data_IF_217470998378
#
_entry.id   IF_217470998378
#
_cell.length_a   1.000
_cell.length_b   1.000
_cell.length_c   1.000
_cell.angle_alpha   90.00
_cell.angle_beta   90.00
_cell.angle_gamma   90.00
#
_symmetry.space_group_name_H-M   'P 1'
#
loop_
_entity.id
_entity.type
_entity.pdbx_description
1 polymer ?
#
# COMPACT_ATOMS: atom_id res chain seq x y z
N UNK A 1 -1.58 11.97 -25.41
CA UNK A 1 -1.93 13.05 -24.96
C UNK A 1 -2.15 13.15 -23.63
N UNK A 2 -1.74 13.36 -22.53
CA UNK A 2 -2.40 13.17 -21.26
C UNK A 2 -0.67 13.59 -20.34
N UNK A 3 -1.66 15.07 -19.71
CA UNK A 3 -0.37 15.78 -19.13
C UNK A 3 -0.61 15.65 -17.23
N UNK A 4 -0.05 14.75 -16.72
CA UNK A 4 -0.23 14.86 -15.62
C UNK A 4 -0.20 16.73 -15.26
N UNK A 5 -1.46 17.50 -14.54
CA UNK A 5 -1.02 18.30 -13.73
C UNK A 5 -0.17 18.20 -12.65
N UNK A 6 0.65 18.53 -12.74
CA UNK A 6 2.02 18.50 -11.74
C UNK A 6 2.18 19.79 -11.31
N UNK A 7 1.45 20.42 -10.08
CA UNK A 7 1.58 21.38 -9.27
C UNK A 7 3.20 22.01 -9.83
N UNK A 8 3.78 23.04 -10.01
CA UNK A 8 4.96 23.37 -10.14
C UNK A 8 5.58 24.01 -8.26
N UNK A 9 6.36 23.01 -8.24
CA UNK A 9 7.46 23.05 -6.69
C UNK A 9 8.38 23.87 -6.76
N UNK A 10 8.34 25.11 -6.00
CA UNK A 10 9.72 25.90 -5.82
C UNK A 10 10.56 25.25 -5.83
N UNK A 11 12.17 25.53 -6.73
CA UNK A 11 12.95 24.98 -6.61
C UNK A 11 12.75 23.21 -6.92
N UNK A 12 11.93 22.71 -7.84
CA UNK A 12 12.17 21.79 -8.77
C UNK A 12 11.90 20.37 -7.34
N UNK A 13 11.96 19.19 -8.12
CA UNK A 13 11.58 17.97 -7.15
C UNK A 13 10.24 17.80 -6.90
N UNK A 14 10.30 15.87 -6.45
CA UNK A 14 9.00 15.38 -5.96
C UNK A 14 9.41 14.85 -4.87
N UNK A 15 10.34 15.56 -4.01
CA UNK A 15 10.65 15.31 -2.28
C UNK A 15 10.70 16.01 -1.32
N UNK A 16 9.85 15.48 -0.20
CA UNK A 16 10.04 16.50 0.98
C UNK A 16 9.73 15.66 2.41
N UNK A 17 9.34 16.30 3.33
CA UNK A 17 9.44 15.33 4.46
C UNK A 17 7.91 15.21 4.71
N UNK A 18 7.53 14.07 4.49
CA UNK A 18 6.11 13.53 4.76
C UNK A 18 5.62 13.19 5.84
N UNK A 19 4.83 13.90 6.42
CA UNK A 19 4.12 14.15 7.96
C UNK A 19 3.28 12.83 7.65
N UNK A 20 3.59 11.93 8.89
CA UNK A 20 3.11 10.91 9.36
C UNK A 20 1.80 11.28 10.40
N UNK A 21 2.67 11.84 11.42
CA UNK A 21 1.64 11.98 12.70
C UNK A 21 1.93 13.80 13.26
N UNK A 22 1.18 14.09 14.09
CA UNK A 22 1.11 15.42 14.47
C UNK A 22 0.61 15.06 15.97
N UNK A 23 1.01 15.32 16.83
CA UNK A 23 0.37 15.41 18.25
C UNK A 23 -0.50 16.56 18.78
N UNK A 24 -1.33 16.67 18.97
CA UNK A 24 -2.83 17.89 19.38
C UNK A 24 -1.95 18.38 20.38
N UNK A 25 -2.12 20.03 19.49
CA UNK A 25 -2.03 20.80 20.79
C UNK A 25 -0.89 21.40 20.40
N UNK A 26 0.54 20.62 19.73
CA UNK A 26 1.65 20.52 19.16
C UNK A 26 1.71 22.03 18.22
N UNK A 27 2.42 22.59 18.02
CA UNK A 27 3.04 23.97 17.01
C UNK A 27 2.81 23.34 15.55
N UNK A 28 2.38 22.02 15.28
CA UNK A 28 2.36 21.33 13.96
C UNK A 28 1.20 21.35 13.61
N UNK A 29 0.65 21.02 14.59
CA UNK A 29 -1.26 21.04 15.14
C UNK A 29 -1.61 22.52 14.64
N UNK A 30 -0.86 23.11 15.46
CA UNK A 30 -2.06 24.94 15.30
C UNK A 30 -1.29 25.27 13.88
N UNK A 31 -0.24 24.73 12.73
CA UNK A 31 0.20 25.13 11.48
C UNK A 31 -0.85 24.96 10.51
N UNK A 32 -2.02 23.80 11.45
CA UNK A 32 -2.51 23.39 10.17
C UNK A 32 -1.93 22.24 9.69
N UNK A 33 -0.82 21.30 9.83
CA UNK A 33 -0.24 20.51 9.13
C UNK A 33 -0.58 18.93 9.59
N UNK A 34 -1.75 18.29 8.39
CA UNK A 34 -2.62 17.65 7.78
C UNK A 34 -1.63 16.07 8.01
N UNK A 35 -1.71 14.78 8.88
CA UNK A 35 -0.78 13.68 8.73
C UNK A 35 -1.23 13.20 7.61
N UNK A 36 -0.29 12.05 6.90
CA UNK A 36 -0.09 11.95 5.75
C UNK A 36 -0.21 12.19 4.25
N UNK A 37 -1.12 13.56 4.40
CA UNK A 37 -0.90 14.46 2.90
C UNK A 37 -0.46 15.63 3.16
N UNK A 38 0.47 15.62 3.95
CA UNK A 38 1.34 16.94 3.92
C UNK A 38 2.77 16.28 3.71
N UNK A 39 3.30 17.11 3.11
CA UNK A 39 4.63 17.11 2.51
C UNK A 39 5.19 18.98 2.51
N UNK A 40 6.51 18.75 3.75
CA UNK A 40 7.17 19.77 3.54
C UNK A 40 8.10 19.74 2.93
N UNK A 41 7.73 21.11 2.15
CA UNK A 41 8.55 20.98 0.76
C UNK A 41 9.89 21.93 0.84
N UNK A 42 9.88 22.71 1.81
CA UNK A 42 10.45 24.36 1.83
C UNK A 42 10.39 24.74 3.42
N UNK A 43 11.47 25.26 4.30
CA UNK A 43 11.11 26.14 5.36
C UNK A 43 12.33 27.10 5.01
N UNK A 44 11.96 28.71 5.44
CA UNK A 44 12.57 29.96 5.00
C UNK A 44 13.12 30.16 3.90
N UNK A 45 12.15 29.64 2.60
CA UNK A 45 12.58 29.50 1.55
C UNK A 45 14.40 28.48 1.27
N UNK A 46 14.36 27.74 2.11
CA UNK A 46 15.35 26.50 1.88
C UNK A 46 14.57 25.27 1.73
N UNK A 47 14.45 24.98 0.16
CA UNK A 47 13.94 23.69 -0.35
C UNK A 47 14.69 22.36 0.15
N UNK A 48 13.88 21.41 0.84
CA UNK A 48 13.89 20.33 1.03
C UNK A 48 13.96 18.66 0.61
N UNK A 49 15.21 18.93 -0.55
CA UNK A 49 14.98 18.16 -1.36
C UNK A 49 16.35 17.01 -1.33
N UNK A 50 16.81 16.53 0.38
CA UNK A 50 17.65 15.92 0.54
C UNK A 50 17.09 15.55 2.34
N UNK A 51 17.35 14.03 1.99
CA UNK A 51 17.43 13.73 3.97
C UNK A 51 18.66 13.72 4.68
N UNK A 52 18.24 15.35 5.13
CA UNK A 52 19.39 15.43 6.01
C UNK A 52 19.10 16.35 7.15
N UNK A 53 20.07 16.70 8.30
CA UNK A 53 19.85 17.66 9.40
C UNK A 53 19.24 19.23 9.12
N UNK A 54 18.97 19.54 7.51
CA UNK A 54 18.81 20.81 7.42
C UNK A 54 16.98 21.53 7.97
N UNK A 55 16.13 20.53 7.85
CA UNK A 55 14.62 21.10 8.51
C UNK A 55 14.94 21.17 9.95
N UNK A 56 15.97 20.23 11.02
CA UNK A 56 16.03 20.14 12.52
C UNK A 56 16.75 21.37 12.46
N UNK A 57 17.63 22.01 11.51
CA UNK A 57 18.77 22.40 12.60
C UNK A 57 17.91 24.20 11.75
N UNK A 58 17.30 24.28 10.87
CA UNK A 58 16.33 25.47 10.84
C UNK A 58 15.39 25.73 11.71
N UNK A 59 14.51 24.90 12.41
CA UNK A 59 14.03 25.01 13.28
C UNK A 59 14.73 25.46 14.46
N UNK A 60 15.49 24.93 15.10
CA UNK A 60 16.04 24.99 16.11
C UNK A 60 16.44 26.76 15.76
N UNK A 61 16.82 26.85 14.72
CA UNK A 61 17.54 28.60 14.87
C UNK A 61 16.18 29.48 15.26
N UNK A 62 15.21 28.83 14.86
CA UNK A 62 13.79 29.55 14.72
C UNK A 62 12.83 29.26 15.85
N UNK A 63 13.37 28.66 17.15
CA UNK A 63 12.76 28.91 18.43
C UNK A 63 11.95 30.00 18.90
N UNK A 64 10.58 29.58 18.79
CA UNK A 64 9.61 30.83 19.45
C UNK A 64 9.64 31.71 18.08
N UNK A 65 9.92 31.49 17.15
CA UNK A 65 9.89 32.48 16.30
C UNK A 65 8.76 32.36 14.69
N UNK A 66 8.05 32.50 14.66
CA UNK A 66 7.14 32.45 13.06
C UNK A 66 8.38 32.06 11.83
N UNK A 67 8.29 30.85 11.38
CA UNK A 67 8.63 30.22 11.10
C UNK A 67 7.68 29.61 9.55
N UNK A 68 8.47 30.44 8.22
CA UNK A 68 7.12 30.12 6.82
C UNK A 68 7.83 28.86 6.26
N UNK A 69 7.14 27.71 5.93
CA UNK A 69 6.85 26.58 5.43
C UNK A 69 6.18 26.41 4.21
N UNK A 70 6.68 25.75 3.06
CA UNK A 70 5.36 25.19 1.99
C UNK A 70 5.35 23.79 2.50
N UNK A 71 4.28 23.78 1.72
CA UNK A 71 3.09 22.35 2.07
C UNK A 71 2.55 21.71 0.75
N UNK A 72 3.39 20.88 0.46
CA UNK A 72 2.09 20.49 -0.60
C UNK A 72 1.46 19.25 0.14
N UNK A 73 -0.19 19.26 -0.66
CA UNK A 73 -1.16 18.00 0.11
C UNK A 73 -1.31 17.30 -0.88
N UNK A 74 -0.81 16.20 -0.72
CA UNK A 74 -1.19 15.03 -1.61
C UNK A 74 -2.85 14.80 -1.79
N UNK A 75 -3.99 15.21 -0.69
CA UNK A 75 -5.24 15.52 -1.35
C UNK A 75 -6.00 16.16 -2.12
N UNK A 76 -5.69 17.47 -1.79
CA UNK A 76 -5.92 18.22 -2.86
C UNK A 76 -4.73 19.27 -3.50
N UNK A 77 -3.85 18.14 -3.91
CA UNK A 77 -2.97 18.37 -5.13
C UNK A 77 -2.45 19.65 -5.45
N UNK A 78 -2.05 20.57 -3.96
CA UNK A 78 -1.88 21.89 -3.91
C UNK A 78 -0.73 22.53 -3.04
N UNK A 79 0.01 23.17 -3.12
CA UNK A 79 1.11 23.53 -2.05
C UNK A 79 0.55 24.93 -1.31
N UNK A 80 0.57 24.93 -0.77
CA UNK A 80 0.44 26.25 0.41
C UNK A 80 1.22 26.68 1.34
N UNK A 81 1.29 27.68 1.53
CA UNK A 81 1.86 28.36 2.96
C UNK A 81 1.60 28.04 4.28
N UNK A 82 2.64 27.26 4.96
CA UNK A 82 2.16 27.10 6.68
C UNK A 82 3.16 28.12 7.15
N UNK A 83 2.54 28.74 8.68
CA UNK A 83 3.79 29.27 9.14
C UNK A 83 3.12 28.77 10.48
N UNK A 84 4.19 28.19 11.42
CA UNK A 84 4.69 27.46 12.13
C UNK A 84 5.98 28.32 13.27
N UNK A 85 5.32 28.42 14.69
CA UNK A 85 6.05 28.30 15.77
C UNK A 85 6.81 27.61 16.48
N UNK A 86 7.80 26.86 15.98
CA UNK A 86 8.52 25.71 16.55
C UNK A 86 8.97 26.06 18.04
N UNK A 87 8.53 25.46 19.03
CA UNK A 87 8.25 25.53 20.49
C UNK A 87 9.19 24.30 21.17
N UNK A 88 9.40 25.19 22.24
CA UNK A 88 9.81 23.88 23.22
C UNK A 88 8.95 24.12 24.72
N UNK A 89 8.07 24.68 24.35
CA UNK A 89 6.96 25.01 25.49
C UNK A 89 5.50 24.68 25.47
N UNK A 90 5.53 23.73 24.54
CA UNK A 90 3.95 23.13 24.28
C UNK A 90 3.60 21.84 25.26
N UNK A 91 4.90 21.38 25.76
CA UNK A 91 4.60 20.33 27.17
C UNK A 91 4.70 19.05 26.13
N UNK A 92 4.80 18.73 24.81
CA UNK A 92 5.34 17.40 24.24
C UNK A 92 6.55 17.51 23.59
N UNK A 93 6.68 16.17 22.62
CA UNK A 93 8.37 15.88 22.38
C UNK A 93 8.39 16.56 20.98
N UNK A 94 9.42 17.10 20.92
CA UNK A 94 9.58 17.97 19.77
C UNK A 94 9.52 19.04 19.51
N UNK A 95 10.17 20.31 18.61
CA UNK A 95 9.67 21.35 18.31
C UNK A 95 8.32 21.52 17.58
N UNK A 96 8.10 20.72 16.84
CA UNK A 96 6.84 20.84 16.15
C UNK A 96 6.02 19.76 16.32
N UNK A 97 6.16 18.55 17.29
CA UNK A 97 5.35 17.59 17.71
C UNK A 97 5.00 16.99 16.43
N UNK A 98 5.75 16.53 15.23
CA UNK A 98 5.72 15.79 14.44
C UNK A 98 6.40 14.19 14.49
N UNK A 99 5.94 13.29 13.78
CA UNK A 99 6.56 12.79 13.16
C UNK A 99 6.50 12.92 11.36
N UNK A 100 7.82 12.57 10.94
CA UNK A 100 8.01 12.45 9.60
C UNK A 100 8.99 11.56 9.02
N UNK A 101 8.91 11.80 7.59
CA UNK A 101 9.92 10.71 6.73
C UNK A 101 10.34 11.61 5.64
N UNK A 102 11.08 11.48 5.30
CA UNK A 102 11.61 11.71 3.74
C UNK A 102 11.35 10.80 2.39
N UNK A 103 11.03 11.61 1.56
CA UNK A 103 10.37 10.77 0.62
C UNK A 103 9.82 11.46 -0.47
N UNK A 104 9.39 10.70 -1.63
CA UNK A 104 9.06 11.58 -2.51
C UNK A 104 7.16 11.50 -2.57
N UNK A 105 6.59 12.15 -2.81
CA UNK A 105 5.28 12.80 -3.08
C UNK A 105 5.11 12.56 -4.32
N UNK A 106 5.63 11.90 -5.13
CA UNK A 106 4.87 11.59 -6.47
C UNK A 106 4.74 9.89 -6.39
N UNK A 107 3.26 9.82 -7.06
CA UNK A 107 2.26 8.60 -6.80
C UNK A 107 1.93 8.46 -4.95
N UNK A 108 2.55 9.46 -4.30
CA UNK A 108 1.91 8.70 -2.87
C UNK A 108 0.51 8.71 -2.41
N UNK A 109 -1.06 9.37 -3.84
CA UNK A 109 -2.13 9.18 -3.66
C UNK A 109 -2.27 7.49 -4.27
N UNK A 110 -0.90 7.16 -4.91
CA UNK A 110 -1.55 5.71 -5.76
C UNK A 110 -0.84 4.63 -4.80
N UNK A 111 0.24 4.90 -4.00
CA UNK A 111 0.69 3.58 -3.19
C UNK A 111 -0.18 3.46 -1.85
N UNK A 112 -1.31 3.43 -1.92
CA UNK A 112 -2.37 3.12 -0.86
C UNK A 112 -2.64 1.74 -1.38
N UNK A 113 -2.90 0.89 -0.11
CA UNK A 113 -4.00 -0.45 0.23
C UNK A 113 -5.06 -0.44 0.60
N UNK A 114 -6.05 -0.46 0.42
CA UNK A 114 -7.58 -0.15 0.80
C UNK A 114 -7.67 -1.82 1.38
N UNK A 115 -7.99 -1.78 2.66
CA UNK A 115 -8.20 -2.88 3.92
C UNK A 115 -10.13 -3.11 3.57
N UNK A 116 -10.15 -4.60 2.54
CA UNK A 116 -11.41 -4.53 2.08
C UNK A 116 -11.97 -5.41 3.62
N UNK A 117 -12.58 -6.87 3.44
CA UNK A 117 -13.35 -7.84 4.23
C UNK A 117 -12.20 -7.88 5.17
N UNK A 118 -12.08 -8.34 6.61
CA UNK A 118 -11.28 -8.88 7.51
C UNK A 118 -11.99 -9.99 8.32
N UNK A 119 -10.87 -10.60 7.99
CA UNK A 119 -11.96 -12.35 8.78
C UNK A 119 -11.78 -11.99 10.38
N UNK A 120 -12.63 -12.32 10.95
CA UNK A 120 -12.65 -12.45 12.65
C UNK A 120 -11.32 -13.25 12.79
N UNK A 121 -10.64 -12.79 14.13
CA UNK A 121 -9.47 -13.64 14.71
C UNK A 121 -8.60 -13.36 14.23
N UNK A 122 -8.36 -13.36 12.92
CA UNK A 122 -7.44 -12.99 11.89
C UNK A 122 -6.46 -11.91 12.59
N UNK A 123 -5.03 -11.86 12.24
CA UNK A 123 -3.79 -10.94 12.05
C UNK A 123 -4.44 -9.65 12.26
N UNK A 124 -5.17 -9.21 10.81
CA UNK A 124 -5.67 -8.00 10.78
C UNK A 124 -6.71 -7.97 11.51
N UNK A 125 -7.74 -8.23 12.33
CA UNK A 125 -8.60 -8.44 13.08
C UNK A 125 -8.23 -7.71 14.09
N UNK A 126 -7.10 -8.77 14.75
CA UNK A 126 -5.92 -8.45 16.05
C UNK A 126 -5.29 -7.42 15.75
N UNK A 127 -4.96 -6.76 15.03
CA UNK A 127 -4.37 -5.59 14.70
C UNK A 127 -5.16 -4.37 14.59
N UNK A 128 -6.65 -5.02 14.64
CA UNK A 128 -7.92 -3.55 14.90
C UNK A 128 -7.64 -3.08 13.77
N UNK A 129 -7.38 -3.22 12.50
CA UNK A 129 -7.82 -2.97 10.84
C UNK A 129 -9.32 -3.14 10.73
N UNK A 130 -9.74 -2.03 10.57
CA UNK A 130 -11.29 -2.25 10.25
C UNK A 130 -11.59 -2.16 8.62
N UNK A 131 -12.68 -2.51 8.08
CA UNK A 131 -12.93 -3.24 6.63
C UNK A 131 -13.47 -1.97 6.35
N UNK A 132 -12.87 -1.77 4.98
CA UNK A 132 -13.83 -0.78 3.19
C UNK A 132 -13.24 0.44 3.92
N UNK A 133 -12.83 1.15 5.66
CA UNK A 133 -12.36 2.33 6.05
C UNK A 133 -11.23 2.58 6.26
N UNK A 134 -10.44 1.17 6.64
CA UNK A 134 -8.74 1.84 6.77
C UNK A 134 -7.85 1.43 5.42
N UNK A 135 -6.88 2.38 5.24
CA UNK A 135 -6.68 2.52 4.30
C UNK A 135 -4.95 2.39 4.42
N UNK A 136 -3.72 1.42 3.85
CA UNK A 136 -2.94 1.15 4.37
C UNK A 136 -2.17 2.22 3.57
N UNK A 137 -0.68 3.33 4.27
CA UNK A 137 -0.49 3.99 3.57
C UNK A 137 0.79 4.29 3.49
N UNK A 138 1.44 3.03 4.04
CA UNK A 138 2.67 3.08 4.58
C UNK A 138 2.93 2.25 5.55
N UNK A 139 4.39 1.85 5.91
CA UNK A 139 5.14 0.98 6.34
C UNK A 139 6.69 1.64 6.89
N UNK A 140 7.78 1.47 8.02
CA UNK A 140 8.71 1.62 8.17
C UNK A 140 10.15 1.72 6.53
N UNK A 141 9.51 0.55 5.74
CA UNK A 141 10.31 0.52 4.32
C UNK A 141 9.10 1.55 3.63
N UNK A 142 10.39 1.70 2.72
CA UNK A 142 9.42 2.60 1.67
C UNK A 142 8.59 1.53 0.44
N UNK A 143 7.56 2.40 0.22
CA UNK A 143 6.48 1.08 -0.68
C UNK A 143 6.48 2.26 -2.21
N UNK A 144 6.69 1.56 -3.25
CA UNK A 144 6.46 2.60 -4.67
C UNK A 144 5.43 1.64 -5.30
N UNK A 145 5.50 0.29 -5.25
CA UNK A 145 4.73 -0.79 -5.82
C UNK A 145 3.75 -1.08 -5.92
N UNK A 146 2.69 -1.83 -6.56
CA UNK A 146 2.00 -2.59 -5.24
C UNK A 146 1.66 -4.07 -4.77
N UNK A 147 2.93 -4.14 -5.15
CA UNK A 147 3.27 -5.88 -4.72
C UNK A 147 4.78 -5.47 -3.23
N UNK A 148 5.07 -4.32 -3.39
CA UNK A 148 5.68 -4.28 -2.15
C UNK A 148 4.89 -4.30 -0.91
N UNK A 149 3.90 -4.09 -0.55
CA UNK A 149 3.26 -4.48 0.34
C UNK A 149 3.41 -6.05 0.93
N UNK A 150 2.66 -7.00 -0.19
CA UNK A 150 2.90 -8.06 -0.12
C UNK A 150 4.15 -8.67 0.06
N UNK A 151 5.71 -8.63 -0.57
CA UNK A 151 6.53 -9.07 -0.20
C UNK A 151 6.93 -8.61 1.18
N UNK A 152 6.62 -7.39 1.78
CA UNK A 152 7.27 -6.71 3.04
C UNK A 152 6.14 -7.64 4.30
N UNK A 153 5.03 -7.91 4.07
CA UNK A 153 4.16 -8.93 4.66
C UNK A 153 4.78 -10.25 4.99
N UNK A 154 5.42 -10.69 3.65
CA UNK A 154 6.10 -12.23 3.68
C UNK A 154 7.28 -12.51 4.33
N UNK A 155 7.73 -11.40 4.04
CA UNK A 155 9.19 -10.75 4.84
C UNK A 155 8.96 -10.74 6.20
N UNK A 156 7.67 -10.60 6.89
CA UNK A 156 7.59 -10.09 8.49
C UNK A 156 6.75 -11.40 9.10
N UNK A 157 6.44 -12.44 8.12
CA UNK A 157 5.97 -13.67 8.51
C UNK A 157 6.49 -14.20 9.78
N UNK A 158 5.69 -14.19 10.94
CA UNK A 158 5.34 -14.33 12.39
C UNK A 158 6.70 -13.36 13.27
N UNK A 159 6.16 -12.12 12.81
CA UNK A 159 7.22 -10.71 13.42
C UNK A 159 6.47 -9.63 13.29
N UNK A 160 6.56 -8.75 13.71
CA UNK A 160 5.59 -7.73 13.97
C UNK A 160 6.37 -6.91 12.93
N UNK A 161 5.28 -6.15 12.29
CA UNK A 161 5.11 -4.91 11.23
C UNK A 161 4.49 -3.88 11.07
N UNK A 162 5.31 -2.66 11.83
CA UNK A 162 4.70 -1.88 11.65
C UNK A 162 3.64 -1.06 10.26
N UNK A 163 2.47 -1.13 10.30
CA UNK A 163 2.16 0.04 9.19
C UNK A 163 1.17 1.35 9.86
N UNK A 164 1.77 1.96 8.81
CA UNK A 164 0.60 3.66 8.56
C UNK A 164 -0.32 3.10 8.10
N UNK A 165 -1.57 3.82 8.67
CA UNK A 165 -3.11 3.72 8.55
C UNK A 165 -3.74 4.39 8.56
N UNK A 166 -4.37 5.21 7.46
CA UNK A 166 -5.18 5.90 7.26
C UNK A 166 -6.67 5.86 7.74
N UNK A 167 -7.72 6.00 8.19
CA UNK A 167 -9.04 5.85 8.10
C UNK A 167 -9.94 7.11 7.84
N UNK A 168 -10.72 6.51 6.87
CA UNK A 168 -11.98 7.83 6.47
C UNK A 168 -12.74 8.29 7.63
N UNK A 169 -12.66 7.41 8.46
CA UNK A 169 -14.52 7.42 9.53
C UNK A 169 -13.85 8.62 10.71
N UNK A 170 -12.54 8.80 10.61
CA UNK A 170 -11.82 9.69 11.58
C UNK A 170 -10.85 10.98 11.00
N UNK A 171 -10.95 10.76 10.30
CA UNK A 171 -10.21 11.71 8.72
C UNK A 171 -8.69 11.67 9.41
N UNK A 172 -7.74 10.81 10.02
CA UNK A 172 -6.60 10.74 10.73
C UNK A 172 -5.77 9.32 10.32
N UNK A 173 -5.04 9.47 10.82
CA UNK A 173 -3.38 8.55 10.50
C UNK A 173 -3.24 7.55 12.12
N UNK A 174 -3.31 6.53 11.59
CA UNK A 174 -2.27 5.58 13.33
C UNK A 174 -1.27 4.80 12.65
N UNK A 175 -0.71 4.40 13.64
CA UNK A 175 0.62 3.05 13.40
C UNK A 175 0.02 1.97 13.98
N UNK A 176 -0.34 1.24 13.32
CA UNK A 176 -0.51 0.17 13.90
C UNK A 176 0.44 -1.46 13.54
N UNK A 177 0.81 -1.99 14.24
CA UNK A 177 1.37 -3.05 14.35
C UNK A 177 0.27 -4.35 14.43
N UNK A 178 1.17 -5.04 13.46
CA UNK A 178 0.64 -6.15 12.40
C UNK A 178 1.32 -7.35 12.47
N UNK A 179 0.90 -8.73 12.93
CA UNK A 179 2.28 -9.89 13.11
C UNK A 179 1.25 -11.33 12.04
N UNK A 180 2.15 -10.93 10.97
CA UNK A 180 1.76 -11.71 10.13
C UNK A 180 1.97 -13.13 10.09
N UNK A 181 0.89 -14.53 9.96
CA UNK A 181 0.90 -15.15 10.41
C UNK A 181 0.25 -16.46 9.62
N UNK A 182 0.84 -16.79 8.53
CA UNK A 182 -0.05 -18.42 7.76
C UNK A 182 -0.95 -19.49 8.48
N UNK A 183 -0.16 -19.30 9.49
CA UNK A 183 -0.84 -20.95 10.10
C UNK A 183 -2.15 -20.25 11.16
N UNK A 184 -2.52 -19.20 11.20
CA UNK A 184 -3.65 -18.92 12.16
C UNK A 184 -5.03 -19.04 11.32
N UNK A 185 -5.21 -20.06 10.46
CA UNK A 185 -6.54 -20.72 9.92
C UNK A 185 -7.12 -20.45 9.05
N UNK A 186 -6.82 -19.60 8.62
CA UNK A 186 -8.03 -18.79 7.21
C UNK A 186 -6.86 -18.54 6.03
N UNK A 187 -7.06 -17.88 4.85
CA UNK A 187 -6.65 -17.67 4.23
C UNK A 187 -5.20 -16.66 4.28
N UNK A 188 -4.03 -16.62 3.94
CA UNK A 188 -3.20 -15.99 3.32
C UNK A 188 -2.50 -15.41 5.22
N UNK A 189 -1.30 -14.43 4.80
CA UNK A 189 -1.02 -14.28 6.33
C UNK A 189 -1.84 -12.76 6.66
N UNK A 190 -2.48 -12.18 6.47
CA UNK A 190 -2.90 -11.45 7.04
C UNK A 190 -4.86 -11.30 7.56
N UNK A 191 -5.08 -11.99 6.80
CA UNK A 191 -6.75 -12.57 6.68
C UNK A 191 -7.45 -11.45 6.60
N UNK A 192 -7.07 -10.91 6.06
CA UNK A 192 -7.73 -9.36 5.30
C UNK A 192 -7.99 -9.10 4.01
N UNK A 193 -8.92 -9.08 2.72
CA UNK A 193 -8.91 -8.45 1.05
C UNK A 193 -7.90 -7.31 1.14
N UNK A 194 -6.97 -7.13 0.42
CA UNK A 194 -6.64 -6.48 -0.16
C UNK A 194 -7.17 -5.25 -1.69
N UNK A 195 -7.12 -4.13 -1.78
CA UNK A 195 -7.79 -3.28 -2.50
C UNK A 195 -6.62 -2.64 -3.44
N UNK A 196 -6.34 -2.80 -4.27
CA UNK A 196 -4.93 -1.64 -4.71
C UNK A 196 -5.50 -0.78 -5.87
N UNK A 197 -4.95 0.25 -6.80
CA UNK A 197 -4.99 0.93 -7.74
C UNK A 197 -6.39 1.80 -7.77
N UNK A 198 -6.77 2.66 -9.07
CA UNK A 198 -7.45 3.61 -8.86
C UNK A 198 -9.29 3.61 -8.01
N UNK A 199 -9.53 2.35 -7.91
CA UNK A 199 -10.60 2.65 -7.13
C UNK A 199 -10.56 2.44 -5.42
N UNK A 200 -9.30 1.95 -5.17
CA UNK A 200 -9.01 1.89 -4.07
C UNK A 200 -8.03 3.09 -3.03
N UNK A 201 -8.34 4.28 -4.31
CA UNK A 201 -7.04 5.28 -3.47
C UNK A 201 -8.50 5.94 -2.24
N UNK A 202 -7.78 6.72 -1.56
CA UNK A 202 -8.26 7.21 -0.70
C UNK A 202 -9.03 8.51 -1.37
N UNK A 203 -10.72 8.13 -0.96
CA UNK A 203 -11.80 9.22 -1.17
C UNK A 203 -10.86 10.67 -1.53
N UNK A 204 -10.63 11.72 -2.64
CA UNK A 204 -10.27 13.00 -2.62
C UNK A 204 -11.96 13.86 -2.50
N UNK A 205 -11.90 14.76 -1.72
CA UNK A 205 -13.19 15.34 -1.86
C UNK A 205 -13.25 16.40 -3.01
N UNK A 206 -12.68 16.24 -4.15
CA UNK A 206 -12.61 16.58 -5.25
C UNK A 206 -13.89 16.16 -6.11
N UNK A 207 -14.78 14.85 -5.96
CA UNK A 207 -15.48 14.53 -6.32
C UNK A 207 -17.03 14.63 -5.39
N UNK A 208 -17.09 15.65 -4.73
CA UNK A 208 -18.39 16.25 -3.62
C UNK A 208 -18.86 17.54 -4.63
N UNK A 209 -17.90 18.34 -4.91
CA UNK A 209 -18.45 19.59 -5.96
C UNK A 209 -18.99 19.33 -7.09
N UNK A 210 -19.93 18.72 -7.29
CA UNK A 210 -21.11 18.22 -7.77
C UNK A 210 -21.04 19.32 -9.43
N UNK A 211 -19.57 18.90 -10.42
CA UNK A 211 -19.82 18.88 -11.73
C UNK A 211 -20.94 17.74 -12.72
N UNK A 212 -21.93 18.01 -12.40
CA UNK A 212 -23.08 17.33 -13.29
C UNK A 212 -22.44 17.45 -14.34
N UNK A 213 -22.40 15.78 -14.67
CA UNK A 213 -21.87 15.54 -15.76
C UNK A 213 -22.60 15.27 -16.94
N UNK A 214 -23.40 16.51 -16.93
CA UNK A 214 -24.19 16.99 -18.38
C UNK A 214 -23.87 15.80 -19.48
N UNK A 215 -23.86 15.03 -19.63
CA UNK A 215 -23.81 14.53 -21.09
C UNK A 215 -24.85 15.33 -22.07
N UNK A 216 -24.11 15.65 -23.00
CA UNK A 216 -25.12 17.12 -23.94
C UNK A 216 -25.75 16.11 -24.59
N UNK A 217 -27.35 16.78 -23.72
CA UNK A 217 -28.95 16.30 -24.54
C UNK A 217 -28.74 17.06 -25.94
N UNK A 218 -28.70 16.54 -27.24
CA UNK A 218 -29.01 16.88 -28.69
C UNK A 218 -30.43 18.12 -28.16
N UNK A 219 -29.57 19.27 -28.29
CA UNK A 219 -30.46 20.46 -28.50
C UNK A 219 -31.60 20.40 -30.10
N UNK A 220 -33.31 20.44 -29.72
CA UNK A 220 -33.82 20.56 -30.56
C UNK A 220 -33.53 22.24 -31.64
N UNK A 221 -33.09 21.43 -32.62
CA UNK A 221 -33.35 22.70 -33.89
C UNK A 221 -34.20 22.23 -34.95
N UNK A 222 -35.08 23.18 -35.29
CA UNK A 222 -36.33 23.21 -36.09
C UNK A 222 -35.35 24.05 -37.43
N UNK A 223 -36.21 23.76 -38.41
CA UNK A 223 -36.05 22.76 -39.84
C UNK A 223 -35.20 24.02 -40.80
N UNK A 224 -34.00 23.32 -41.94
CA UNK A 224 -34.04 23.53 -43.05
C UNK A 224 -34.14 22.54 -43.96
N UNK A 225 -34.52 22.88 -45.65
CA UNK A 225 -34.95 22.17 -46.80
C UNK A 225 -34.14 20.94 -46.77
N UNK A 226 -35.01 19.92 -47.76
CA UNK A 226 -34.36 18.73 -47.95
C UNK A 226 -33.21 18.39 -49.55
N UNK A 227 -32.47 17.81 -49.83
CA UNK A 227 -32.32 17.67 -50.61
C UNK A 227 -32.19 15.59 -50.85
N UNK A 228 -33.11 15.17 -51.50
CA UNK A 228 -33.51 13.89 -51.60
C UNK A 228 -32.30 12.26 -51.72
N UNK A 229 -32.93 11.75 -51.04
CA UNK A 229 -32.54 10.10 -51.73
C UNK A 229 -31.57 9.15 -52.15
N UNK A 230 -31.17 8.20 -51.30
CA UNK A 230 -30.26 7.35 -51.04
C UNK A 230 -30.55 5.73 -50.17
N UNK A 231 -31.27 5.97 -49.83
CA UNK A 231 -31.54 4.71 -49.05
C UNK A 231 -31.07 3.05 -49.70
N UNK A 232 -30.41 2.98 -48.71
CA UNK A 232 -30.57 0.73 -48.13
C UNK A 232 -30.30 1.01 -47.17
N UNK A 233 -31.33 0.51 -46.43
CA UNK A 233 -31.07 -0.06 -44.50
C UNK A 233 -31.00 -1.54 -44.54
N UNK A 234 -30.13 -1.84 -43.94
CA UNK A 234 -30.01 -3.44 -43.76
C UNK A 234 -29.95 -3.86 -42.35
N UNK A 235 -31.59 -4.05 -42.19
CA UNK A 235 -32.06 -4.91 -40.70
C UNK A 235 -31.83 -6.55 -40.46
N UNK A 236 -30.94 -6.52 -39.72
CA UNK A 236 -30.64 -8.02 -39.31
C UNK A 236 -31.91 -8.37 -38.54
N UNK A 237 -32.35 -9.72 -39.35
CA UNK A 237 -32.72 -10.82 -38.54
C UNK A 237 -32.55 -12.50 -38.99
N UNK A 238 -32.89 -13.35 -38.06
CA UNK A 238 -32.67 -14.31 -37.61
C UNK A 238 -33.01 -15.54 -38.30
N UNK A 239 -32.29 -16.72 -39.11
CA UNK A 239 -33.21 -17.91 -39.85
C UNK A 239 -32.33 -19.28 -39.06
N UNK A 240 -33.02 -20.11 -38.59
CA UNK A 240 -32.76 -21.36 -38.21
C UNK A 240 -32.96 -22.78 -39.95
N UNK A 241 -32.69 -23.57 -39.21
CA UNK A 241 -32.05 -24.57 -40.36
C UNK A 241 -32.66 -25.50 -41.59
N UNK A 242 -32.40 -25.69 -42.37
CA UNK A 242 -32.62 -27.14 -42.98
C UNK A 242 -31.15 -27.61 -44.32
N UNK A 243 -31.09 -28.62 -44.66
CA UNK A 243 -30.41 -30.11 -45.20
C UNK A 243 -31.34 -30.59 -46.31
N UNK A 244 -31.32 -31.22 -47.46
CA UNK A 244 -29.99 -31.27 -48.35
C UNK A 244 -29.88 -31.26 -49.77
N UNK A 245 -28.72 -31.03 -50.72
CA UNK A 245 -29.01 -31.86 -51.59
C UNK A 245 -27.71 -31.60 -52.77
N UNK A 246 -27.21 -33.08 -53.15
CA UNK A 246 -25.61 -33.35 -54.03
C UNK A 246 -25.94 -33.18 -55.22
N UNK A 247 -24.69 -32.61 -55.99
CA UNK A 247 -24.03 -33.14 -57.14
C UNK A 247 -22.55 -33.16 -57.27
N UNK A 248 -22.22 -33.87 -57.85
CA UNK A 248 -20.53 -33.86 -58.07
C UNK A 248 -19.72 -34.01 -59.63
N UNK A 249 -18.47 -33.66 -59.42
CA UNK A 249 -17.29 -33.95 -60.28
C UNK A 249 -15.94 -34.06 -59.88
N UNK A 250 -15.19 -35.11 -60.35
CA UNK A 250 -14.23 -35.36 -59.79
C UNK A 250 -12.75 -34.42 -60.35
N UNK A 251 -11.44 -34.17 -60.27
CA UNK A 251 -10.18 -35.27 -59.84
C UNK A 251 -9.46 -34.28 -59.93
N UNK A 252 -8.40 -34.37 -59.44
CA UNK A 252 -7.22 -35.47 -59.22
C UNK A 252 -5.83 -34.26 -58.42
N UNK A 253 -5.67 -35.44 -57.52
CA UNK A 253 -3.98 -34.61 -57.02
C UNK A 253 -3.10 -35.38 -55.76
N UNK A 254 -3.31 -36.22 -55.08
CA UNK A 254 -1.58 -36.62 -53.82
C UNK A 254 -2.33 -35.88 -52.33
N UNK A 255 -2.54 -36.67 -51.37
CA UNK A 255 -1.61 -37.81 -50.26
C UNK A 255 -0.72 -37.16 -49.87
N UNK A 256 -0.42 -37.30 -48.27
CA UNK A 256 -1.20 -38.18 -47.31
C UNK A 256 -0.58 -37.02 -46.08
N UNK A 257 -1.47 -37.56 -45.23
CA UNK A 257 -1.98 -38.68 -43.93
C UNK A 257 -0.62 -38.84 -43.10
N UNK A 258 -0.90 -38.47 -41.47
CA UNK A 258 -1.14 -39.65 -40.90
C UNK A 258 -1.50 -39.04 -39.63
N UNK A 259 -2.60 -39.55 -39.06
CA UNK A 259 -3.18 -39.13 -37.51
C UNK A 259 -2.10 -39.95 -36.88
N UNK A 260 -2.99 -39.98 -35.40
CA UNK A 260 -3.03 -40.67 -34.25
C UNK A 260 -2.25 -40.70 -33.09
N UNK A 261 -2.08 -40.35 -32.27
CA UNK A 261 -2.18 -41.49 -31.35
C UNK A 261 -2.81 -41.10 -29.60
N UNK A 262 -3.66 -41.65 -29.07
CA UNK A 262 -4.47 -41.37 -27.42
C UNK A 262 -3.65 -42.59 -26.68
N UNK A 263 -3.17 -41.84 -25.81
CA UNK A 263 -3.14 -43.06 -24.42
C UNK A 263 -3.19 -42.09 -23.17
N UNK A 264 -4.15 -42.98 -22.33
CA UNK A 264 -4.24 -42.47 -21.04
C UNK A 264 -3.87 -44.09 -20.21
N UNK A 265 -3.32 -43.33 -18.76
CA UNK A 265 -3.49 -44.64 -17.65
C UNK A 265 -2.12 -45.29 -17.23
N UNK A 266 -1.22 -45.17 -16.20
CA UNK A 266 -0.49 -45.91 -15.42
C UNK A 266 -0.93 -47.44 -15.46
N UNK A 267 -0.28 -48.48 -14.41
CA UNK A 267 1.20 -48.49 -13.40
C UNK A 267 2.17 -49.22 -13.41
N UNK A 268 3.24 -48.95 -12.61
CA UNK A 268 3.81 -50.24 -11.85
C UNK A 268 5.58 -50.26 -12.45
N UNK A 269 6.32 -50.43 -11.86
CA UNK A 269 7.78 -51.12 -10.97
C UNK A 269 8.63 -51.78 -12.02
N UNK A 270 9.90 -51.80 -11.91
CA UNK A 270 10.61 -52.15 -11.02
C UNK A 270 11.64 -51.68 -11.24
N UNK A 271 13.43 -52.23 -10.49
CA UNK A 271 14.51 -52.49 -10.37
C UNK A 271 15.11 -50.86 -9.51
N UNK A 272 15.78 -50.95 -8.56
CA UNK A 272 17.24 -51.50 -7.43
C UNK A 272 18.30 -50.77 -7.93
N UNK A 273 19.27 -50.48 -6.89
CA UNK A 273 19.66 -51.51 -5.35
C UNK A 273 20.30 -50.12 -4.87
N UNK A 274 20.03 -51.00 -3.28
CA UNK A 274 21.02 -50.52 -2.42
C UNK A 274 21.95 -51.33 -1.48
N UNK A 275 22.64 -50.53 -1.08
CA UNK A 275 24.06 -50.86 -0.01
C UNK A 275 23.79 -50.77 1.13
N UNK A 276 23.96 -51.67 2.32
CA UNK A 276 23.78 -51.20 3.55
C UNK A 276 25.26 -52.00 4.03
N UNK A 277 25.87 -51.51 5.51
CA UNK A 277 26.49 -52.48 6.77
C UNK A 277 26.66 -51.60 8.17
N UNK A 278 26.34 -51.49 8.66
CA UNK A 278 26.03 -52.44 9.55
C UNK A 278 27.49 -52.04 10.72
N UNK A 279 26.95 -51.57 12.11
CA UNK A 279 27.52 -51.61 13.27
C UNK A 279 27.24 -51.04 14.92
N UNK A 280 26.42 -51.55 15.84
CA UNK A 280 26.73 -51.03 16.89
C UNK A 280 27.71 -50.79 17.81
N UNK A 281 27.78 -50.31 19.12
CA UNK A 281 27.57 -50.91 20.18
C UNK A 281 27.04 -49.53 21.44
N UNK A 282 26.55 -50.03 22.06
CA UNK A 282 26.02 -49.21 23.67
C UNK A 282 26.69 -48.90 24.56
N UNK A 283 25.37 -48.43 25.84
CA UNK A 283 25.81 -47.35 26.65
C UNK A 283 27.21 -47.51 27.69
N UNK A 284 27.59 -46.09 28.65
CA UNK A 284 27.95 -46.41 29.82
C UNK A 284 28.26 -44.98 30.02
N UNK A 285 27.91 -44.58 31.49
CA UNK A 285 28.15 -43.55 32.17
C UNK A 285 28.85 -44.07 33.78
N UNK A 286 29.48 -43.64 34.69
CA UNK A 286 29.65 -42.37 35.47
C UNK A 286 31.25 -41.58 35.44
N UNK A 287 31.65 -40.77 36.02
CA UNK A 287 31.90 -40.18 37.13
C UNK A 287 32.36 -39.22 37.48
N UNK A 288 31.79 -38.65 39.08
CA UNK A 288 31.79 -36.85 39.46
C UNK A 288 33.60 -36.14 39.49
N UNK A 289 33.81 -34.91 39.26
CA UNK A 289 34.46 -34.44 40.22
C UNK A 289 33.90 -33.02 40.20
N UNK A 290 33.96 -32.64 41.49
CA UNK A 290 33.40 -31.24 42.16
C UNK A 290 34.30 -30.03 41.69
N UNK A 291 33.60 -28.51 41.65
CA UNK A 291 34.12 -27.18 42.39
C UNK A 291 32.84 -26.34 42.65
N UNK A 292 32.95 -25.74 43.94
CA UNK A 292 32.13 -24.66 44.21
C UNK A 292 32.29 -23.46 43.48
N UNK A 293 31.64 -23.03 43.65
CA UNK A 293 31.84 -21.71 44.21
C UNK A 293 30.42 -21.33 45.54
N UNK A 294 31.60 -20.12 46.72
CA UNK A 294 30.96 -19.51 47.78
C UNK A 294 29.62 -18.63 47.62
N UNK A 295 28.54 -18.72 48.20
CA UNK A 295 28.38 -17.57 48.73
C UNK A 295 29.12 -16.58 49.33
N UNK A 296 28.05 -14.87 49.27
CA UNK A 296 28.12 -14.21 50.03
C UNK A 296 27.24 -13.24 49.48
N UNK A 297 26.59 -12.73 50.17
CA UNK A 297 25.87 -11.60 49.89
C UNK A 297 26.16 -10.60 51.55
N UNK A 298 26.13 -9.49 50.72
CA UNK A 298 25.28 -8.68 51.91
C UNK A 298 25.28 -7.41 51.98
N UNK A 299 23.59 -7.69 52.25
CA UNK A 299 23.09 -6.31 52.49
C UNK A 299 23.19 -5.48 54.01
N UNK A 300 23.53 -4.87 54.18
CA UNK A 300 23.09 -3.67 55.02
C UNK A 300 22.22 -2.25 55.24
N UNK A 301 21.23 -2.27 55.64
CA UNK A 301 20.42 -1.37 56.62
C UNK A 301 20.54 0.14 56.09
N UNK A 302 18.95 1.12 56.27
CA UNK A 302 18.24 2.06 56.56
C UNK A 302 18.44 2.17 57.73
N UNK A 303 18.68 3.69 57.84
CA UNK A 303 17.89 3.84 59.53
C UNK A 303 17.04 5.44 58.93
N UNK A 304 15.51 5.46 59.43
CA UNK A 304 14.87 4.65 60.50
C UNK A 304 14.26 6.25 61.05
N UNK A 305 13.03 6.27 60.84
CA UNK A 305 12.15 7.50 61.47
C UNK A 305 10.89 7.72 61.02
#
# INVERSE_FOLDING_TARGET
MGGSQSVEIPGGGTEGYHVLRVQENSPGHRAGLEPFFDFIISICDVRLNKDNDTLKELLKMNVERPTKMLVYNSKTLAVREATVIPSNMWGGQGLLGLSIRFCSFEGANENVWHVLEVEPNSPAALAGLRAHVDYIIGADTVMTESEDLFSLVEAHEGKELKLYVYSTDTDNCCEVVITPNCDWGGEGSLGCGIGYGYLHRIPTLQVAEGKNISFPAPTPSEPAPPPKDGFTEVHLSAVIPTIPKAVSSASTGLEQSLAGLSVGSNPTSVLSNLQVTTGAPTFSVPNQVQSLPLSVNPAPTLPGW
#
